data_IF_427198732470
#
_entry.id   IF_427198732470
#
_cell.length_a   1.000
_cell.length_b   1.000
_cell.length_c   1.000
_cell.angle_alpha   90.00
_cell.angle_beta   90.00
_cell.angle_gamma   90.00
#
_symmetry.space_group_name_H-M   'P 1'
#
loop_
_entity.id
_entity.type
_entity.pdbx_description
1 polymer ?
#
# COMPACT_ATOMS: atom_id res chain seq x y z
N UNK A 1 59.98 11.20 31.25
CA UNK A 1 58.43 10.76 30.76
C UNK A 1 58.34 11.63 29.92
N UNK A 2 57.55 11.47 28.93
CA UNK A 2 57.06 12.55 27.68
C UNK A 2 55.41 12.14 28.23
N UNK A 3 54.75 12.82 28.20
CA UNK A 3 53.23 12.47 28.71
C UNK A 3 52.26 13.00 26.93
N UNK A 4 51.94 11.38 26.78
CA UNK A 4 51.08 11.65 25.21
C UNK A 4 49.60 12.00 25.56
N UNK A 5 49.08 13.05 25.31
CA UNK A 5 47.54 13.53 25.15
C UNK A 5 47.22 13.43 23.66
N UNK A 6 46.45 12.12 23.90
CA UNK A 6 45.22 11.89 22.76
C UNK A 6 44.76 12.71 22.47
N UNK A 7 44.58 13.92 21.79
CA UNK A 7 43.05 14.45 21.44
C UNK A 7 41.73 13.41 20.50
N UNK A 8 41.06 12.91 21.53
CA UNK A 8 40.14 12.54 20.51
C UNK A 8 38.75 13.71 19.83
N UNK A 9 39.29 14.11 19.17
CA UNK A 9 38.31 15.16 18.04
C UNK A 9 37.24 14.46 17.87
N UNK A 10 35.99 14.76 18.37
CA UNK A 10 34.55 13.69 18.24
C UNK A 10 34.45 14.43 16.97
N UNK A 11 34.58 14.18 15.87
CA UNK A 11 33.97 14.74 15.01
C UNK A 11 32.37 14.69 14.66
N UNK A 12 30.90 15.60 15.42
CA UNK A 12 30.12 15.51 15.58
C UNK A 12 29.70 16.10 13.93
N UNK A 13 29.48 14.44 13.22
CA UNK A 13 28.85 14.30 12.16
C UNK A 13 27.36 15.48 12.13
N UNK A 14 26.88 16.57 11.38
CA UNK A 14 26.32 17.45 11.57
C UNK A 14 25.50 16.58 10.33
N UNK A 15 24.70 15.57 10.16
CA UNK A 15 24.02 15.14 9.35
C UNK A 15 23.02 16.41 8.77
N UNK A 16 22.78 17.58 8.31
CA UNK A 16 22.44 18.89 7.36
C UNK A 16 21.70 18.39 6.37
N UNK A 17 20.50 17.38 7.30
CA UNK A 17 19.40 17.23 6.05
C UNK A 17 19.21 18.24 5.04
N UNK A 18 19.58 17.79 3.96
CA UNK A 18 19.24 18.99 2.65
C UNK A 18 17.96 18.92 2.41
N UNK A 19 17.35 19.74 3.29
CA UNK A 19 16.02 20.42 3.40
C UNK A 19 16.02 21.24 1.61
N UNK A 20 14.91 20.63 0.69
CA UNK A 20 14.68 20.77 -0.72
C UNK A 20 13.34 21.47 -0.66
N UNK A 21 12.77 22.42 -1.46
CA UNK A 21 11.58 22.79 -1.69
C UNK A 21 10.76 22.50 -3.17
N UNK A 22 9.44 22.49 -3.25
CA UNK A 22 8.95 21.99 -4.57
C UNK A 22 8.68 23.23 -5.40
N UNK A 23 9.20 23.40 -6.63
CA UNK A 23 9.30 24.90 -7.10
C UNK A 23 8.32 24.73 -8.36
N UNK A 24 7.60 25.05 -8.86
CA UNK A 24 7.30 25.07 -10.50
C UNK A 24 8.07 26.14 -11.07
N UNK A 25 8.56 25.82 -12.05
CA UNK A 25 9.29 26.81 -13.52
C UNK A 25 8.24 26.91 -14.13
N UNK A 26 7.82 28.33 -15.00
CA UNK A 26 6.82 28.49 -15.36
C UNK A 26 7.61 28.55 -16.91
N UNK A 27 8.68 28.47 -17.31
CA UNK A 27 9.20 28.12 -18.40
C UNK A 27 9.09 26.83 -18.68
N UNK A 28 8.77 25.74 -18.31
CA UNK A 28 9.23 24.24 -18.68
C UNK A 28 7.25 24.04 -18.20
N UNK A 29 6.51 25.08 -17.68
CA UNK A 29 5.08 24.54 -16.93
C UNK A 29 5.23 23.18 -15.94
N UNK A 30 6.25 23.39 -15.16
CA UNK A 30 6.25 21.67 -14.69
C UNK A 30 7.04 21.80 -13.44
N UNK A 31 6.89 21.22 -12.32
CA UNK A 31 7.37 20.64 -11.15
C UNK A 31 8.87 20.38 -11.16
N UNK A 32 9.67 20.71 -10.03
CA UNK A 32 10.97 20.06 -9.92
C UNK A 32 11.25 20.41 -7.77
N UNK A 33 12.34 20.14 -7.62
CA UNK A 33 13.09 20.09 -6.37
C UNK A 33 14.11 20.79 -6.40
N UNK A 34 14.29 22.13 -5.30
CA UNK A 34 15.86 22.89 -5.52
C UNK A 34 16.44 22.47 -3.98
N UNK A 35 17.41 22.61 -4.01
CA UNK A 35 17.64 22.94 -2.86
C UNK A 35 18.12 24.67 -2.33
N UNK A 36 17.96 24.41 -0.83
CA UNK A 36 18.07 26.12 -0.11
C UNK A 36 19.15 27.14 -0.95
N UNK A 37 20.50 26.65 -2.30
CA UNK A 37 21.37 27.74 -3.30
C UNK A 37 20.30 27.76 -4.32
N UNK A 38 19.05 27.49 -4.62
CA UNK A 38 18.12 27.95 -5.14
C UNK A 38 18.80 26.99 -7.01
N UNK A 39 19.66 25.85 -6.95
CA UNK A 39 20.02 24.82 -7.35
C UNK A 39 18.81 23.83 -7.26
N UNK A 40 18.51 23.27 -8.83
CA UNK A 40 18.11 22.23 -9.00
C UNK A 40 18.51 20.72 -8.62
N UNK A 41 17.78 20.32 -7.63
CA UNK A 41 18.25 18.44 -7.16
C UNK A 41 17.59 17.42 -7.95
N UNK A 42 16.38 17.80 -8.34
CA UNK A 42 15.69 17.47 -9.30
C UNK A 42 15.16 18.16 -10.43
N UNK A 43 15.15 17.88 -11.69
CA UNK A 43 14.54 19.13 -12.54
C UNK A 43 13.54 19.51 -12.86
N UNK A 44 12.99 20.64 -13.17
CA UNK A 44 11.57 20.49 -13.38
C UNK A 44 11.24 20.15 -14.34
N UNK A 45 10.26 18.68 -14.27
CA UNK A 45 9.79 17.95 -15.64
C UNK A 45 8.57 17.06 -15.40
N UNK A 46 7.85 17.14 -13.84
CA UNK A 46 7.15 16.83 -13.69
C UNK A 46 5.59 17.27 -13.87
N UNK A 47 4.34 16.83 -14.14
CA UNK A 47 3.28 17.76 -14.19
C UNK A 47 2.92 18.11 -12.78
N UNK A 48 2.89 17.36 -12.04
CA UNK A 48 2.99 17.23 -10.49
C UNK A 48 3.65 17.09 -9.53
N UNK A 49 4.40 17.62 -8.47
CA UNK A 49 5.59 16.79 -7.50
C UNK A 49 4.36 16.85 -6.05
N UNK A 50 4.55 16.19 -5.27
CA UNK A 50 3.58 15.50 -4.04
C UNK A 50 4.29 15.40 -3.18
N UNK A 51 4.45 16.18 -1.86
CA UNK A 51 5.11 15.18 -0.76
C UNK A 51 4.43 14.28 -0.23
N UNK A 52 4.62 12.90 -0.23
CA UNK A 52 3.91 12.09 0.64
C UNK A 52 4.80 11.72 1.96
N UNK A 53 6.25 12.02 2.29
CA UNK A 53 6.67 11.59 3.69
C UNK A 53 7.89 12.75 3.24
N UNK A 54 8.65 13.25 4.51
CA UNK A 54 9.70 13.94 4.75
C UNK A 54 11.03 13.87 3.82
N UNK A 55 11.11 12.90 2.95
CA UNK A 55 12.29 12.72 1.98
C UNK A 55 11.56 12.18 0.37
N UNK A 56 9.70 11.85 0.52
CA UNK A 56 9.09 11.08 -0.71
C UNK A 56 8.70 11.71 -1.55
N UNK A 57 8.23 11.69 -2.16
CA UNK A 57 7.43 12.69 -3.57
C UNK A 57 6.70 11.64 -4.69
N UNK A 58 5.89 12.16 -4.22
CA UNK A 58 4.57 11.40 -5.81
C UNK A 58 5.24 12.20 -6.78
N UNK A 59 5.38 11.95 -7.59
CA UNK A 59 5.36 12.64 -8.91
C UNK A 59 4.73 11.99 -10.11
N UNK A 60 4.15 12.98 -11.05
CA UNK A 60 3.30 12.89 -12.28
C UNK A 60 4.03 13.11 -13.48
N UNK A 61 3.81 12.09 -14.45
CA UNK A 61 4.17 12.17 -16.17
C UNK A 61 3.52 11.79 -16.87
N UNK A 62 3.05 12.33 -17.62
CA UNK A 62 2.34 12.01 -18.70
C UNK A 62 0.88 11.18 -18.00
N UNK A 63 0.21 12.09 -17.01
CA UNK A 63 -0.85 11.38 -16.14
C UNK A 63 -0.54 9.61 -15.62
N UNK A 64 0.96 9.25 -15.30
CA UNK A 64 1.33 8.22 -14.84
C UNK A 64 1.82 8.81 -13.43
N UNK A 65 1.86 8.10 -12.41
CA UNK A 65 2.37 8.38 -11.31
C UNK A 65 3.34 7.49 -10.96
N UNK A 66 4.80 8.14 -9.89
CA UNK A 66 6.05 7.25 -9.50
C UNK A 66 6.35 7.78 -8.10
N UNK A 67 7.78 7.89 -8.00
CA UNK A 67 8.13 8.22 -6.50
C UNK A 67 9.51 8.62 -7.18
N UNK A 68 9.63 9.82 -6.23
CA UNK A 68 11.21 10.18 -6.61
C UNK A 68 11.66 10.83 -4.80
N UNK A 69 12.44 10.45 -5.10
CA UNK A 69 13.56 11.37 -3.26
C UNK A 69 13.59 12.26 -3.45
N UNK A 70 13.73 13.17 -2.19
CA UNK A 70 14.39 14.01 -2.19
C UNK A 70 16.00 14.84 -2.83
N UNK A 71 16.66 13.61 -3.00
CA UNK A 71 18.02 13.42 -3.67
C UNK A 71 18.22 13.50 -4.73
N UNK A 72 16.65 13.12 -5.41
CA UNK A 72 16.36 13.06 -7.00
C UNK A 72 16.62 11.57 -7.40
N UNK A 73 16.81 10.33 -6.56
CA UNK A 73 16.93 9.15 -7.15
C UNK A 73 15.17 8.58 -7.07
N UNK A 74 14.99 7.91 -8.52
CA UNK A 74 13.64 7.52 -8.69
C UNK A 74 13.63 6.43 -8.21
N UNK A 75 12.65 5.80 -7.35
CA UNK A 75 12.15 4.84 -6.88
C UNK A 75 10.80 3.57 -7.19
N UNK A 76 10.24 4.61 -7.97
CA UNK A 76 8.98 3.94 -9.14
C UNK A 76 8.90 5.15 -9.97
N UNK A 77 9.18 4.03 -11.20
CA UNK A 77 9.04 4.90 -12.40
C UNK A 77 7.30 5.63 -12.64
N UNK A 78 7.17 6.91 -13.08
CA UNK A 78 5.88 6.78 -13.77
C UNK A 78 4.93 6.29 -14.84
N UNK A 79 4.72 5.22 -14.24
CA UNK A 79 4.05 4.57 -15.26
C UNK A 79 2.74 3.66 -14.40
N UNK A 80 2.42 3.79 -13.77
CA UNK A 80 1.14 3.48 -12.68
C UNK A 80 0.39 4.99 -12.47
N UNK A 81 -1.23 3.99 -12.39
CA UNK A 81 -2.47 4.95 -12.38
C UNK A 81 -2.16 6.19 -10.95
N UNK A 82 -2.06 5.56 -10.09
CA UNK A 82 -1.84 6.57 -8.52
C UNK A 82 -0.61 5.93 -7.67
N UNK A 83 -0.30 7.06 -6.87
CA UNK A 83 0.11 6.94 -6.01
C UNK A 83 0.01 7.12 -4.82
N UNK A 84 -0.41 6.49 -3.91
CA UNK A 84 -1.02 7.18 -2.61
C UNK A 84 -0.31 6.71 -0.84
N UNK A 85 -0.35 7.68 -0.03
CA UNK A 85 0.70 7.74 1.29
C UNK A 85 -0.76 6.24 2.09
N UNK A 86 -0.41 5.20 2.49
CA UNK A 86 -0.77 4.07 2.95
C UNK A 86 -0.95 4.24 4.84
N UNK A 87 0.55 4.83 5.06
CA UNK A 87 0.80 4.87 6.42
C UNK A 87 2.16 5.20 6.20
N UNK A 88 2.77 6.17 7.27
CA UNK A 88 4.05 6.75 7.28
C UNK A 88 4.75 5.65 6.32
N UNK A 89 5.65 5.85 5.56
CA UNK A 89 7.12 4.70 5.55
C UNK A 89 6.38 3.28 4.07
N UNK A 90 4.94 3.11 4.12
CA UNK A 90 4.49 2.34 2.93
C UNK A 90 3.82 3.59 2.22
N UNK A 91 3.35 2.96 0.74
CA UNK A 91 2.88 3.61 -0.35
C UNK A 91 1.99 2.97 -1.49
N UNK A 92 0.56 2.91 -0.80
CA UNK A 92 -0.24 2.16 -2.15
C UNK A 92 -0.06 2.29 -3.38
N UNK A 93 0.29 1.81 -4.33
CA UNK A 93 0.58 2.07 -6.07
C UNK A 93 -0.73 0.83 -6.76
N UNK A 94 -1.50 1.99 -7.52
CA UNK A 94 -2.49 1.24 -8.47
C UNK A 94 -2.56 1.23 -9.71
N UNK A 95 -2.50 0.16 -10.61
CA UNK A 95 -2.55 0.42 -12.22
C UNK A 95 -3.43 -0.91 -12.55
N UNK A 96 -3.87 -0.35 -13.48
CA UNK A 96 -5.24 -0.82 -14.66
C UNK A 96 -4.36 -2.02 -15.26
N UNK A 97 -5.05 -3.57 -15.39
CA UNK A 97 -4.08 -4.20 -16.52
C UNK A 97 -4.76 -4.25 -17.47
N UNK A 98 -4.68 -3.77 -18.53
CA UNK A 98 -5.88 -3.61 -19.86
C UNK A 98 -5.39 -5.14 -20.48
N UNK A 99 -4.77 -5.99 -20.13
CA UNK A 99 -4.20 -7.40 -20.54
C UNK A 99 -5.54 -8.12 -20.70
N UNK A 100 -6.48 -7.80 -19.51
CA UNK A 100 -7.56 -8.84 -19.37
C UNK A 100 -9.12 -7.93 -20.08
N UNK A 101 -9.66 -8.48 -19.95
CA UNK A 101 -11.89 -8.22 -20.72
C UNK A 101 -12.04 -7.41 -20.03
N UNK A 102 -11.66 -7.58 -18.75
CA UNK A 102 -12.13 -7.22 -17.39
C UNK A 102 -11.64 -6.38 -16.59
N UNK A 103 -10.23 -5.43 -17.16
CA UNK A 103 -9.97 -4.47 -17.00
C UNK A 103 -9.39 -4.57 -15.57
N UNK A 104 -8.76 -5.33 -15.18
CA UNK A 104 -8.50 -5.50 -13.68
C UNK A 104 -7.54 -4.28 -12.84
N UNK A 105 -8.00 -3.52 -11.82
CA UNK A 105 -7.47 -2.43 -10.92
C UNK A 105 -6.06 -3.78 -9.86
N UNK A 106 -5.12 -3.49 -10.32
CA UNK A 106 -3.96 -4.01 -9.46
C UNK A 106 -3.30 -3.08 -8.24
N UNK A 107 -3.58 -3.75 -7.23
CA UNK A 107 -2.81 -3.03 -6.35
C UNK A 107 -1.72 -3.56 -5.33
N UNK A 108 -0.32 -2.70 -5.69
CA UNK A 108 0.64 -3.02 -4.55
C UNK A 108 1.28 -2.03 -3.15
N UNK A 109 2.19 -2.41 -2.27
CA UNK A 109 2.63 -2.03 -1.80
C UNK A 109 4.30 -1.38 -1.67
N UNK A 110 4.70 -0.15 -2.04
CA UNK A 110 6.31 0.01 -1.76
C UNK A 110 6.12 0.95 -0.33
N UNK A 111 7.94 0.46 -0.44
CA UNK A 111 8.22 0.97 1.28
C UNK A 111 9.27 2.39 0.97
N UNK A 112 9.80 2.54 1.47
CA UNK A 112 10.84 4.13 1.48
C UNK A 112 11.85 4.09 0.79
N UNK A 113 12.31 2.27 0.37
CA UNK A 113 13.51 2.03 -0.48
C UNK A 113 13.31 1.36 -1.43
N UNK A 114 12.12 1.59 -1.76
CA UNK A 114 11.64 1.47 -3.43
C UNK A 114 11.38 -0.30 -3.66
N UNK A 115 11.13 -1.00 -2.38
CA UNK A 115 10.92 -2.56 -2.52
C UNK A 115 9.52 -2.58 -2.36
N UNK A 116 8.71 -3.54 -3.30
CA UNK A 116 7.64 -4.19 -2.86
C UNK A 116 7.40 -4.80 -1.65
N UNK A 117 7.10 -4.19 -0.69
CA UNK A 117 6.34 -4.85 0.67
C UNK A 117 5.47 -5.98 0.33
N UNK A 118 4.26 -5.24 -0.65
CA UNK A 118 3.24 -6.32 -1.39
C UNK A 118 3.36 -6.08 -2.88
N UNK A 119 3.75 -6.87 -4.21
CA UNK A 119 4.06 -6.41 -5.06
C UNK A 119 2.31 -6.07 -5.72
N UNK A 120 2.46 -5.55 -7.32
CA UNK A 120 1.21 -5.30 -7.41
C UNK A 120 0.37 -5.99 -8.24
N UNK A 121 -0.25 -6.75 -7.36
CA UNK A 121 -0.67 -7.80 -8.20
C UNK A 121 -2.01 -8.47 -7.21
N UNK A 122 -2.34 -7.59 -6.14
CA UNK A 122 -3.71 -7.65 -5.27
C UNK A 122 -4.73 -6.94 -5.73
N UNK A 123 -6.47 -7.28 -5.78
CA UNK A 123 -7.51 -7.01 -5.86
C UNK A 123 -7.58 -5.50 -4.65
N UNK A 124 -7.31 -5.38 -3.88
CA UNK A 124 -7.08 -4.95 -2.69
C UNK A 124 -6.41 -5.02 -1.61
N UNK A 125 -5.57 -4.04 -0.67
CA UNK A 125 -4.72 -4.27 0.36
C UNK A 125 -5.84 -3.49 1.23
N UNK A 126 -5.94 -3.54 2.70
CA UNK A 126 -6.45 -2.82 3.35
C UNK A 126 -5.42 -3.29 4.81
N UNK A 127 -5.63 -1.92 5.33
CA UNK A 127 -5.11 -1.59 6.51
C UNK A 127 -6.35 -2.51 7.98
N UNK A 128 -5.41 -3.12 8.71
CA UNK A 128 -6.03 -3.84 9.55
C UNK A 128 -5.59 -3.15 11.35
N UNK A 129 -5.75 -3.52 12.03
CA UNK A 129 -5.20 -3.26 13.46
C UNK A 129 -3.86 -3.71 13.60
N UNK A 130 -3.37 -3.23 14.75
CA UNK A 130 -1.92 -3.12 14.72
C UNK A 130 -1.09 -3.58 13.40
N UNK A 131 -1.12 -2.87 12.40
CA UNK A 131 -0.40 -2.78 11.22
C UNK A 131 -0.38 -3.72 10.16
N UNK A 132 -1.40 -4.84 10.66
CA UNK A 132 -1.74 -6.13 9.90
C UNK A 132 -2.40 -5.94 8.86
N UNK A 133 -2.48 -6.46 7.69
CA UNK A 133 -3.03 -6.20 6.40
C UNK A 133 -4.22 -7.11 5.73
N UNK A 134 -5.02 -7.25 5.42
CA UNK A 134 -6.27 -7.53 4.66
C UNK A 134 -6.01 -7.96 2.89
N UNK A 135 -5.52 -8.63 2.67
CA UNK A 135 -5.34 -8.92 0.95
C UNK A 135 -6.04 -9.84 0.03
N UNK A 136 -6.80 -9.38 -0.95
CA UNK A 136 -7.85 -9.53 -1.74
C UNK A 136 -7.01 -9.98 -3.31
N UNK A 137 -7.30 -11.02 -3.68
CA UNK A 137 -6.52 -11.39 -5.12
C UNK A 137 -7.89 -11.70 -5.98
N UNK A 138 -7.93 -11.27 -6.92
CA UNK A 138 -9.17 -11.76 -7.83
C UNK A 138 -8.64 -12.98 -8.45
N UNK A 139 -9.35 -13.48 -8.85
CA UNK A 139 -9.30 -14.47 -9.60
C UNK A 139 -10.54 -14.77 -11.01
N UNK A 140 -9.97 -14.78 -12.18
CA UNK A 140 -10.81 -14.23 -12.95
C UNK A 140 -11.43 -15.95 -13.22
N UNK A 141 -12.77 -16.09 -13.30
CA UNK A 141 -13.34 -17.41 -13.73
C UNK A 141 -14.00 -17.44 -15.23
N UNK A 142 -14.40 -16.27 -15.69
CA UNK A 142 -14.87 -16.37 -16.97
C UNK A 142 -14.52 -14.22 -17.74
N UNK A 143 -14.71 -14.27 -18.70
CA UNK A 143 -14.95 -12.92 -19.03
C UNK A 143 -15.78 -12.06 -18.88
N UNK A 144 -16.20 -12.45 -18.01
CA UNK A 144 -17.66 -11.43 -17.24
C UNK A 144 -17.34 -11.68 -16.22
N UNK A 145 -17.14 -12.64 -15.00
CA UNK A 145 -17.25 -13.68 -14.05
C UNK A 145 -15.63 -13.39 -13.33
N UNK A 146 -15.39 -12.55 -11.83
CA UNK A 146 -14.47 -12.62 -11.58
C UNK A 146 -15.10 -12.98 -10.35
N UNK A 147 -14.31 -14.10 -9.07
CA UNK A 147 -14.23 -14.31 -8.23
C UNK A 147 -13.18 -13.54 -7.39
N UNK A 148 -13.19 -13.86 -5.97
CA UNK A 148 -12.24 -13.32 -4.67
C UNK A 148 -11.70 -14.31 -3.99
N UNK A 149 -10.43 -13.97 -3.64
CA UNK A 149 -9.79 -14.79 -2.74
C UNK A 149 -9.32 -13.74 -1.35
N UNK A 150 -9.53 -14.03 -0.18
CA UNK A 150 -8.96 -13.22 1.20
C UNK A 150 -7.93 -13.84 2.09
N UNK A 151 -7.22 -12.91 2.40
CA UNK A 151 -5.72 -14.10 3.53
C UNK A 151 -5.34 -12.52 3.98
N UNK A 152 -5.00 -12.69 5.50
CA UNK A 152 -4.29 -11.88 6.56
C UNK A 152 -3.00 -12.50 6.40
N UNK A 153 -2.56 -10.87 6.42
CA UNK A 153 -0.69 -11.02 6.45
C UNK A 153 -0.31 -10.22 8.07
N UNK A 154 0.17 -10.41 8.77
CA UNK A 154 0.58 -9.64 9.55
C UNK A 154 1.96 -8.12 9.04
N UNK A 155 2.61 -7.52 10.48
CA UNK A 155 2.91 -5.80 9.72
C UNK A 155 4.43 -6.38 9.43
N UNK A 156 4.74 -7.66 9.60
CA UNK A 156 6.32 -7.89 8.80
C UNK A 156 6.16 -8.12 7.17
N UNK A 157 4.17 -8.64 7.30
CA UNK A 157 3.51 -9.08 5.73
C UNK A 157 3.82 -10.93 5.42
N UNK A 158 4.28 -11.20 6.79
CA UNK A 158 3.47 -12.80 6.61
C UNK A 158 2.65 -13.20 6.39
N UNK A 159 1.87 -13.41 5.75
CA UNK A 159 0.77 -14.71 5.57
C UNK A 159 0.34 -15.52 6.12
N UNK A 160 -0.88 -15.15 6.80
CA UNK A 160 -1.12 -15.77 8.24
C UNK A 160 -2.20 -17.17 8.42
N UNK A 161 -2.75 -17.34 7.17
CA UNK A 161 -3.23 -18.26 6.65
C UNK A 161 -3.72 -18.26 5.10
N UNK A 162 -3.86 -19.60 4.68
CA UNK A 162 -3.56 -19.58 2.99
C UNK A 162 -5.18 -18.95 2.21
N UNK A 163 -5.17 -18.29 1.13
CA UNK A 163 -6.15 -17.34 0.47
C UNK A 163 -7.38 -18.41 0.59
N UNK A 164 -8.29 -17.95 1.20
CA UNK A 164 -9.47 -18.72 1.06
C UNK A 164 -10.63 -17.93 0.17
N UNK A 165 -11.52 -18.87 -0.81
CA UNK A 165 -12.08 -18.49 -1.55
C UNK A 165 -13.66 -17.27 -1.17
N UNK A 166 -13.68 -16.02 -1.45
CA UNK A 166 -14.46 -15.27 -0.84
C UNK A 166 -13.77 -13.70 -0.33
N UNK A 167 -14.53 -12.82 0.10
CA UNK A 167 -14.22 -11.89 0.53
C UNK A 167 -14.36 -12.13 2.26
N UNK A 168 -13.50 -11.71 3.55
CA UNK A 168 -13.52 -11.66 4.54
C UNK A 168 -13.99 -10.45 5.06
N UNK A 169 -15.13 -10.30 6.25
CA UNK A 169 -15.11 -9.06 6.52
C UNK A 169 -14.49 -8.50 8.01
N UNK A 170 -12.95 -7.81 7.15
CA UNK A 170 -12.00 -7.59 7.72
C UNK A 170 -12.22 -6.50 9.01
N UNK A 171 -13.20 -5.75 9.33
CA UNK A 171 -14.02 -5.12 9.97
C UNK A 171 -13.25 -5.84 11.47
N UNK A 172 -13.50 -6.96 11.89
CA UNK A 172 -13.46 -7.63 13.16
C UNK A 172 -12.11 -8.05 12.87
N UNK A 173 -10.69 -7.97 13.16
CA UNK A 173 -9.82 -9.17 13.51
C UNK A 173 -9.61 -9.55 14.12
N UNK A 174 -9.96 -9.59 15.58
CA UNK A 174 -9.49 -9.19 17.08
C UNK A 174 -10.05 -10.62 17.43
N UNK A 175 -10.75 -11.59 16.65
CA UNK A 175 -11.47 -12.89 16.91
C UNK A 175 -11.02 -13.93 15.86
N UNK A 176 -10.44 -15.40 17.00
CA UNK A 176 -10.59 -16.31 15.88
C UNK A 176 -11.20 -16.58 14.73
N UNK A 177 -12.43 -16.49 14.46
CA UNK A 177 -13.70 -16.38 13.71
C UNK A 177 -14.13 -14.96 12.88
N UNK A 178 -14.17 -15.45 11.60
CA UNK A 178 -14.54 -14.86 10.74
C UNK A 178 -15.76 -14.75 9.38
N UNK A 179 -16.26 -13.78 9.22
CA UNK A 179 -17.23 -14.24 8.17
C UNK A 179 -16.44 -13.47 6.96
N UNK A 180 -16.92 -14.92 5.59
CA UNK A 180 -16.43 -14.94 4.34
C UNK A 180 -18.14 -15.42 3.81
N UNK A 181 -17.73 -14.64 2.57
CA UNK A 181 -18.96 -14.67 1.68
C UNK A 181 -18.29 -14.35 0.07
N UNK A 182 -19.57 -14.16 -0.52
CA UNK A 182 -19.22 -14.10 -2.43
C UNK A 182 -19.15 -12.44 -2.46
N UNK A 183 -19.50 -11.46 -1.63
CA UNK A 183 -19.50 -10.08 -1.87
C UNK A 183 -19.41 -9.44 -0.50
N UNK A 184 -19.31 -8.46 -0.62
CA UNK A 184 -19.44 -7.27 0.66
C UNK A 184 -20.29 -6.38 0.08
N UNK A 185 -21.51 -5.93 1.17
CA UNK A 185 -22.23 -4.68 1.11
C UNK A 185 -21.71 -3.50 2.54
N UNK A 186 -20.95 -2.90 1.58
CA UNK A 186 -20.57 -1.69 2.84
C UNK A 186 -19.60 -2.56 3.47
N UNK A 187 -19.07 -1.57 4.75
CA UNK A 187 -18.04 -2.11 5.51
C UNK A 187 -18.07 -2.94 6.87
N UNK A 188 -19.57 -3.54 6.87
CA UNK A 188 -20.06 -4.72 8.05
C UNK A 188 -20.50 -5.70 7.11
N UNK A 189 -20.67 -5.49 6.15
CA UNK A 189 -21.70 -7.06 5.79
C UNK A 189 -21.30 -7.67 4.88
N UNK A 190 -21.23 -9.15 4.46
CA UNK A 190 -20.87 -10.22 3.58
C UNK A 190 -22.12 -10.51 2.98
N UNK A 191 -22.05 -10.68 2.28
CA UNK A 191 -23.04 -11.68 1.09
C UNK A 191 -23.01 -12.64 0.33
N UNK A 192 -23.87 -13.42 0.12
CA UNK A 192 -23.83 -14.43 -0.73
C UNK A 192 -23.14 -15.54 -0.16
N UNK A 193 -23.43 -17.13 -0.10
CA UNK A 193 -22.51 -18.46 0.62
C UNK A 193 -22.05 -17.65 1.73
N UNK A 194 -22.29 -17.19 2.45
CA UNK A 194 -21.42 -16.67 3.37
C UNK A 194 -21.62 -17.89 5.04
N UNK A 195 -20.28 -17.86 5.17
CA UNK A 195 -19.94 -19.22 5.95
C UNK A 195 -19.05 -18.19 7.39
N UNK A 196 -18.47 -19.00 7.92
CA UNK A 196 -18.19 -18.53 9.21
C UNK A 196 -16.47 -19.69 9.04
N UNK A 197 -15.30 -19.11 9.32
CA UNK A 197 -13.81 -19.76 9.01
C UNK A 197 -13.55 -19.19 10.63
N UNK A 198 -12.46 -19.83 10.96
CA UNK A 198 -11.31 -19.51 12.02
C UNK A 198 -10.16 -19.38 11.53
N UNK A 199 -9.30 -18.40 11.99
CA UNK A 199 -8.11 -18.12 11.98
C UNK A 199 -6.49 -19.17 11.05
N UNK A 200 -7.13 -20.30 10.75
CA UNK A 200 -6.64 -21.20 9.58
C UNK A 200 -7.65 -21.08 8.23
N UNK A 201 -8.48 -20.41 8.16
CA UNK A 201 -9.38 -20.25 6.88
C UNK A 201 -10.34 -21.73 6.58
N UNK A 202 -10.15 -22.58 8.07
CA UNK A 202 -10.79 -23.33 7.67
C UNK A 202 -12.65 -23.41 8.51
N UNK A 203 -13.55 -24.47 7.34
CA UNK A 203 -14.68 -23.64 8.06
C UNK A 203 -15.12 -24.28 9.26
N UNK A 204 -15.86 -23.53 10.14
CA UNK A 204 -16.68 -24.13 11.12
C UNK A 204 -17.74 -24.84 11.62
N UNK A 205 -18.59 -24.59 10.31
CA UNK A 205 -19.94 -25.19 10.01
C UNK A 205 -20.35 -25.73 8.75
N UNK A 206 -20.72 -26.59 8.41
CA UNK A 206 -21.35 -26.96 7.14
C UNK A 206 -22.59 -25.89 6.79
N UNK A 207 -23.41 -24.58 7.73
CA UNK A 207 -24.04 -24.00 7.43
C UNK A 207 -23.54 -22.83 6.53
N UNK A 208 -24.50 -22.21 5.90
CA UNK A 208 -24.63 -20.87 4.66
C UNK A 208 -25.52 -20.51 4.74
N UNK A 209 -25.26 -18.98 4.75
CA UNK A 209 -26.22 -18.02 5.02
C UNK A 209 -25.82 -16.99 3.49
N UNK A 210 -27.31 -16.24 3.38
CA UNK A 210 -27.03 -15.43 2.29
C UNK A 210 -26.75 -14.24 2.66
N UNK A 211 -26.37 -13.59 4.10
CA UNK A 211 -26.34 -12.36 4.30
C UNK A 211 -25.47 -12.65 5.72
N UNK A 212 -24.18 -11.72 6.32
CA UNK A 212 -23.37 -11.68 7.70
C UNK A 212 -22.93 -10.99 7.71
N UNK A 213 -23.09 -10.41 9.00
CA UNK A 213 -22.92 -8.43 9.62
C UNK A 213 -22.78 -9.04 10.67
N UNK A 214 -21.30 -7.69 11.30
CA UNK A 214 -21.38 -7.62 12.48
C UNK A 214 -21.48 -7.07 13.40
N UNK A 215 -22.52 -7.41 14.46
CA UNK A 215 -23.03 -6.86 15.59
C UNK A 215 -22.51 -6.57 17.35
N UNK A 216 -21.85 -5.65 17.38
CA UNK A 216 -20.72 -5.12 18.07
C UNK A 216 -19.65 -6.22 18.38
N UNK A 217 -19.51 -7.48 19.13
CA UNK A 217 -18.67 -8.13 19.39
C UNK A 217 -18.87 -9.62 18.27
N UNK A 218 -20.18 -9.76 17.99
CA UNK A 218 -20.57 -10.98 17.95
C UNK A 218 -20.91 -10.73 15.71
N UNK A 219 -21.42 -12.20 15.01
CA UNK A 219 -22.21 -11.98 14.09
C UNK A 219 -23.22 -12.09 13.94
N UNK A 220 -23.78 -12.16 13.20
CA UNK A 220 -25.28 -11.99 13.19
C UNK A 220 -25.15 -12.35 11.30
N UNK A 221 -26.52 -13.76 10.98
CA UNK A 221 -25.97 -14.66 10.24
C UNK A 221 -28.03 -14.97 9.84
#
# INVERSE_FOLDING_TARGET
MKGLFVFISCLLLHVSFAQVTVIRDPLACAYGLKNKDNQWVVPAQYQQLLLLDNNMYACQLAEKWGIVTSKGKTLLDPVHDNVSIFFPGKYLVTKTDYSSNNQLRKVGLIDTTGKWFFPQEYASILRMQNLSFCLVKSKEISQTQTAYQTSFADEDGTILFPFVDGYILSAFYQKPTYLIGSSTIGTYTVSGNVRIINDQGAYLSDSTYDMGMVCGNKFIV
#
